data_IF_763876231124
#
_entry.id   IF_763876231124
#
_cell.length_a   1.000
_cell.length_b   1.000
_cell.length_c   1.000
_cell.angle_alpha   90.00
_cell.angle_beta   90.00
_cell.angle_gamma   90.00
#
_symmetry.space_group_name_H-M   'P 1'
#
loop_
_entity.id
_entity.type
_entity.pdbx_description
1 polymer ?
#
# COMPACT_ATOMS: atom_id res chain seq x y z
N UNK A 1 1.78 14.83 5.65
CA UNK A 1 1.01 14.86 4.01
C UNK A 1 2.15 13.84 3.21
N UNK A 2 1.52 13.50 2.18
CA UNK A 2 2.52 13.36 1.30
C UNK A 2 2.25 13.90 -0.22
N UNK A 3 2.98 13.84 -1.20
CA UNK A 3 3.37 14.14 -2.40
C UNK A 3 2.46 13.28 -3.26
N UNK A 4 1.71 13.90 -3.80
CA UNK A 4 0.94 12.65 -4.90
C UNK A 4 1.54 12.55 -6.04
N UNK A 5 0.92 10.76 -6.04
CA UNK A 5 1.68 9.67 -6.80
C UNK A 5 1.53 9.87 -8.48
N UNK A 6 1.06 10.99 -8.77
CA UNK A 6 1.21 11.27 -10.48
C UNK A 6 1.50 12.58 -10.58
N UNK A 7 1.58 13.47 -9.32
CA UNK A 7 1.66 15.13 -9.52
C UNK A 7 2.76 15.50 -8.82
N UNK A 8 4.13 14.94 -8.32
CA UNK A 8 4.67 15.31 -7.10
C UNK A 8 4.83 16.49 -6.63
N UNK A 9 4.57 17.63 -7.23
CA UNK A 9 4.65 18.96 -6.43
C UNK A 9 3.55 19.54 -5.95
N UNK A 10 2.09 18.23 -6.03
CA UNK A 10 1.38 18.78 -5.42
C UNK A 10 1.17 17.94 -4.01
N UNK A 11 0.84 18.50 -2.94
CA UNK A 11 1.05 17.70 -1.84
C UNK A 11 -0.61 17.64 -1.14
N UNK A 12 -0.75 16.52 -0.74
CA UNK A 12 -1.94 16.14 -0.12
C UNK A 12 -2.02 16.09 1.50
N UNK A 13 -2.92 15.69 1.91
CA UNK A 13 -3.60 14.83 3.49
C UNK A 13 -4.09 13.98 3.49
N UNK A 14 -3.39 12.88 3.97
CA UNK A 14 -3.82 11.38 4.22
C UNK A 14 -4.52 11.84 5.45
N UNK A 15 -5.47 11.49 5.56
CA UNK A 15 -6.08 11.34 7.53
C UNK A 15 -6.38 9.91 7.92
N UNK A 16 -5.95 8.90 8.99
CA UNK A 16 -6.51 8.09 10.00
C UNK A 16 -8.15 8.46 10.24
N UNK A 17 -8.28 9.59 10.88
CA UNK A 17 -9.74 9.51 11.42
C UNK A 17 -10.75 9.61 10.18
N UNK A 18 -10.18 9.73 8.75
CA UNK A 18 -11.21 9.20 7.41
C UNK A 18 -11.40 7.89 7.95
N UNK A 19 -10.51 7.08 8.17
CA UNK A 19 -11.39 5.86 8.38
C UNK A 19 -12.13 5.51 9.71
N UNK A 20 -12.08 6.39 10.41
CA UNK A 20 -12.93 6.09 11.66
C UNK A 20 -14.32 6.36 11.36
N UNK A 21 -14.29 7.68 10.30
CA UNK A 21 -16.05 8.18 10.19
C UNK A 21 -16.69 7.26 9.39
N UNK A 22 -15.52 6.14 8.73
CA UNK A 22 -15.97 5.24 7.65
C UNK A 22 -16.67 4.19 8.81
N UNK A 23 -16.38 3.51 9.57
CA UNK A 23 -16.37 2.53 10.72
C UNK A 23 -17.89 3.02 11.22
N UNK A 24 -17.86 4.55 11.86
CA UNK A 24 -18.80 5.50 12.56
C UNK A 24 -20.15 5.11 11.55
N UNK A 25 -19.71 5.66 10.86
CA UNK A 25 -21.53 5.81 9.95
C UNK A 25 -21.54 4.27 9.29
N UNK A 26 -21.05 3.33 9.23
CA UNK A 26 -21.18 2.18 9.36
C UNK A 26 -21.76 1.17 10.20
N UNK A 27 -21.29 1.39 10.95
CA UNK A 27 -21.33 -0.04 12.44
C UNK A 27 -23.06 -0.72 12.69
N UNK A 28 -23.69 0.41 12.72
CA UNK A 28 -24.93 0.07 12.58
C UNK A 28 -25.68 -0.20 11.60
N UNK A 29 -25.35 -0.86 10.33
CA UNK A 29 -25.79 -1.05 8.99
C UNK A 29 -26.19 -2.74 9.23
N UNK A 30 -26.61 -2.57 8.28
CA UNK A 30 -27.06 -4.34 7.82
C UNK A 30 -26.18 -4.37 6.60
N UNK A 31 -25.60 -3.82 5.91
CA UNK A 31 -24.94 -3.65 4.91
C UNK A 31 -24.13 -2.55 4.97
N UNK A 32 -22.52 -3.25 5.25
CA UNK A 32 -21.64 -2.19 4.99
C UNK A 32 -20.86 -2.07 3.47
N UNK A 33 -20.42 -1.00 3.36
CA UNK A 33 -19.40 -1.00 1.62
C UNK A 33 -17.97 -1.06 2.54
N UNK A 34 -17.48 -1.01 3.49
CA UNK A 34 -15.95 -1.42 3.45
C UNK A 34 -16.46 -2.88 5.19
N UNK A 35 -16.95 -3.95 4.75
CA UNK A 35 -16.89 -4.69 5.82
C UNK A 35 -16.17 -5.34 6.55
N UNK A 36 -14.65 -5.13 6.28
CA UNK A 36 -13.53 -6.10 6.65
C UNK A 36 -12.91 -4.39 7.89
N UNK A 37 -13.16 -3.27 7.61
CA UNK A 37 -12.68 -2.44 8.14
C UNK A 37 -13.58 -2.24 9.66
N UNK A 38 -12.39 -2.55 10.82
CA UNK A 38 -12.77 -3.00 12.08
C UNK A 38 -12.06 -1.95 13.34
N UNK A 39 -12.40 -2.02 14.42
CA UNK A 39 -11.97 -1.07 15.31
C UNK A 39 -11.13 -2.11 16.11
N UNK A 40 -10.31 -2.97 15.62
CA UNK A 40 -9.31 -3.74 15.86
C UNK A 40 -8.06 -3.03 14.62
N UNK A 41 -8.60 -2.85 13.80
CA UNK A 41 -7.75 -2.57 12.71
C UNK A 41 -7.25 -1.33 12.77
N UNK A 42 -8.45 -0.31 13.34
CA UNK A 42 -8.17 1.20 13.68
C UNK A 42 -7.43 1.44 14.62
N UNK A 43 -7.71 1.04 15.83
CA UNK A 43 -7.37 1.03 17.31
C UNK A 43 -6.30 -0.44 17.68
N UNK A 44 -5.52 -1.02 17.10
CA UNK A 44 -4.60 -2.14 17.64
C UNK A 44 -3.82 -2.19 18.86
N UNK A 45 -4.47 -2.73 19.68
CA UNK A 45 -3.33 -3.10 21.01
C UNK A 45 -1.56 -3.57 20.58
N UNK A 46 -0.95 -3.45 21.09
CA UNK A 46 0.67 -3.34 21.17
C UNK A 46 1.04 -4.92 20.52
N UNK A 47 -0.04 -5.94 20.76
CA UNK A 47 0.13 -7.53 20.13
C UNK A 47 -0.44 -7.55 18.80
N UNK A 48 -1.59 -6.76 18.79
CA UNK A 48 -2.43 -6.71 17.24
C UNK A 48 -1.46 -5.56 16.09
N UNK A 49 -0.63 -4.71 16.58
CA UNK A 49 0.42 -3.92 15.76
C UNK A 49 1.51 -5.01 15.06
N UNK A 50 1.54 -6.40 15.37
CA UNK A 50 2.22 -7.08 14.49
C UNK A 50 1.21 -7.67 13.90
N UNK A 51 0.24 -7.90 13.82
CA UNK A 51 -0.70 -8.68 12.88
C UNK A 51 -1.03 -7.73 11.45
N UNK A 52 0.16 -8.50 10.37
CA UNK A 52 -0.43 -7.81 9.17
C UNK A 52 -1.57 -8.05 8.51
N UNK A 53 -2.50 -8.86 9.19
CA UNK A 53 -4.06 -9.08 8.40
C UNK A 53 -4.71 -7.84 8.75
N UNK A 54 -4.22 -7.13 10.08
CA UNK A 54 -5.45 -5.93 10.81
C UNK A 54 -4.89 -5.10 9.81
N UNK A 55 -3.49 -4.53 9.38
CA UNK A 55 -3.39 -3.64 8.50
C UNK A 55 -3.63 -3.47 7.12
N UNK A 56 -3.83 -4.96 6.47
CA UNK A 56 -4.44 -5.23 5.14
C UNK A 56 -5.81 -4.78 5.24
N UNK A 57 -6.86 -5.18 6.38
CA UNK A 57 -7.89 -4.10 6.43
C UNK A 57 -7.86 -2.30 5.96
N UNK A 58 -6.93 -1.96 6.51
CA UNK A 58 -6.68 -0.60 6.38
C UNK A 58 -6.73 0.05 4.85
N UNK A 59 -5.85 -1.31 4.38
CA UNK A 59 -5.60 -0.98 2.99
C UNK A 59 -6.53 -1.75 2.04
N UNK A 60 -7.66 -1.73 2.14
CA UNK A 60 -8.53 -2.17 1.28
C UNK A 60 -9.75 -1.44 0.08
N UNK A 61 -9.48 -1.61 -0.96
CA UNK A 61 -10.58 -1.36 -1.76
C UNK A 61 -12.12 -0.75 -1.48
N UNK A 62 -12.46 -1.69 -0.64
CA UNK A 62 -13.89 -1.05 -0.19
C UNK A 62 -14.19 0.26 0.64
N UNK A 63 -12.29 0.06 1.41
CA UNK A 63 -12.44 1.30 2.11
C UNK A 63 -12.30 2.55 1.37
N UNK A 64 -11.48 2.51 0.17
CA UNK A 64 -11.42 3.54 -0.95
C UNK A 64 -13.06 3.98 -1.35
N UNK A 65 -13.44 2.82 -1.92
CA UNK A 65 -15.11 3.03 -2.74
C UNK A 65 -16.03 3.82 -1.01
N UNK A 66 -15.88 3.30 -0.20
CA UNK A 66 -16.43 3.98 0.94
C UNK A 66 -15.84 5.30 1.44
N UNK A 67 -15.53 5.45 1.12
CA UNK A 67 -14.53 7.24 0.84
C UNK A 67 -15.25 8.62 0.02
N UNK A 68 -14.68 7.67 -1.10
CA UNK A 68 -15.76 8.65 -2.16
C UNK A 68 -17.17 8.04 -1.91
N UNK A 69 -17.91 7.37 -1.40
CA UNK A 69 -19.50 7.36 -1.06
C UNK A 69 -19.75 8.31 0.11
N UNK A 70 -18.95 8.37 0.84
CA UNK A 70 -18.66 9.09 2.19
C UNK A 70 -18.99 10.37 1.89
N UNK A 71 -17.78 11.19 0.97
CA UNK A 71 -17.30 12.38 0.33
C UNK A 71 -18.96 12.42 -0.33
N UNK A 72 -19.57 11.98 -1.44
CA UNK A 72 -20.41 12.24 -1.61
C UNK A 72 -21.83 12.94 -1.42
N UNK A 73 -21.92 12.05 -0.14
CA UNK A 73 -23.10 11.81 1.11
C UNK A 73 -22.88 13.48 1.49
N UNK A 74 -21.89 13.29 2.23
CA UNK A 74 -21.41 14.57 3.36
C UNK A 74 -20.67 15.68 2.80
N UNK A 75 -20.56 16.05 1.82
CA UNK A 75 -20.12 17.37 1.12
C UNK A 75 -19.07 17.96 1.50
N UNK A 76 -17.78 17.11 2.55
CA UNK A 76 -16.91 17.32 3.54
C UNK A 76 -15.66 16.47 3.28
N UNK A 77 -14.30 16.67 3.32
CA UNK A 77 -13.51 17.50 2.40
C UNK A 77 -12.65 17.17 1.39
N UNK A 78 -11.66 17.54 0.75
CA UNK A 78 -10.56 17.09 -0.21
C UNK A 78 -9.82 15.61 0.59
N UNK A 79 -9.92 15.93 1.98
CA UNK A 79 -9.27 14.67 2.68
C UNK A 79 -9.81 13.24 2.36
N UNK A 80 -10.89 13.11 1.91
CA UNK A 80 -11.26 11.76 1.59
C UNK A 80 -10.74 11.15 0.08
N UNK A 81 -10.80 11.89 -0.67
CA UNK A 81 -10.14 11.86 -1.53
C UNK A 81 -8.73 11.57 -1.86
N UNK A 82 -7.95 12.59 -0.75
CA UNK A 82 -6.38 12.33 -0.73
C UNK A 82 -6.10 10.87 0.25
N UNK A 83 -6.93 10.62 1.29
CA UNK A 83 -6.78 9.32 1.73
C UNK A 83 -6.97 7.91 1.10
N UNK A 84 -8.50 8.42 -0.31
CA UNK A 84 -8.50 7.19 -1.21
C UNK A 84 -7.01 6.82 -2.02
N UNK A 85 -7.11 8.26 -2.68
CA UNK A 85 -5.66 8.04 -3.22
C UNK A 85 -4.17 7.34 -2.59
N UNK A 86 -3.97 7.73 -1.02
CA UNK A 86 -2.87 7.15 -0.48
C UNK A 86 -3.26 6.01 -0.30
N UNK A 87 -3.82 5.23 -0.13
CA UNK A 87 -4.52 3.75 0.11
C UNK A 87 -4.60 3.47 -1.06
N UNK A 88 -4.73 3.78 -2.49
CA UNK A 88 -4.63 3.26 -3.88
C UNK A 88 -3.18 3.11 -3.87
N UNK A 89 -2.29 3.62 -3.58
CA UNK A 89 -0.85 3.91 -3.92
C UNK A 89 -0.14 2.77 -3.21
N UNK A 90 -0.52 2.82 -1.50
CA UNK A 90 0.26 1.92 -1.09
C UNK A 90 -0.46 0.40 -1.89
N UNK A 91 -1.74 -0.13 -1.55
CA UNK A 91 -2.14 -0.75 -2.18
C UNK A 91 -1.66 -1.61 -3.20
N UNK A 92 -1.19 -0.54 -4.01
CA UNK A 92 -0.46 -1.38 -5.41
C UNK A 92 0.39 -1.46 -5.55
N UNK A 93 1.19 -0.59 -4.27
CA UNK A 93 2.76 -0.92 -4.09
C UNK A 93 2.67 -2.69 -3.55
N UNK A 94 2.15 -2.81 -2.62
CA UNK A 94 1.77 -4.22 -1.46
C UNK A 94 1.38 -5.54 -2.66
N UNK A 95 0.49 -4.91 -3.25
CA UNK A 95 -0.23 -5.97 -4.20
C UNK A 95 0.79 -6.69 -5.63
N UNK A 96 1.58 -6.00 -5.79
CA UNK A 96 3.01 -6.38 -6.68
C UNK A 96 4.05 -6.76 -5.66
N UNK A 97 4.18 -6.71 -4.59
CA UNK A 97 5.15 -6.96 -3.63
C UNK A 97 5.08 -8.32 -3.08
N UNK A 98 3.20 -9.22 -2.70
CA UNK A 98 3.10 -10.08 -2.48
C UNK A 98 2.57 -11.05 -3.66
N UNK A 99 2.93 -10.86 -4.67
CA UNK A 99 2.91 -11.89 -5.91
C UNK A 99 3.12 -13.48 -5.54
N UNK A 100 2.29 -14.42 -4.51
CA UNK A 100 2.54 -15.74 -4.71
C UNK A 100 1.83 -16.92 -5.13
N UNK A 101 1.52 -16.64 -6.27
CA UNK A 101 0.48 -17.76 -7.08
C UNK A 101 0.73 -16.93 -8.55
N UNK A 102 0.84 -18.16 -9.44
CA UNK A 102 0.95 -17.71 -10.72
C UNK A 102 -0.53 -17.94 -11.73
N UNK A 103 -1.51 -18.11 -11.05
CA UNK A 103 -2.39 -18.13 -11.74
C UNK A 103 -3.63 -16.75 -11.40
N UNK A 104 -2.93 -16.08 -10.57
CA UNK A 104 -3.94 -14.82 -10.27
C UNK A 104 -4.28 -13.85 -11.73
N UNK A 105 -5.40 -13.59 -11.35
CA UNK A 105 -5.63 -12.71 -12.62
C UNK A 105 -5.58 -11.39 -12.44
N UNK A 106 -5.32 -10.82 -10.92
CA UNK A 106 -5.62 -9.30 -10.86
C UNK A 106 -4.23 -8.38 -11.58
N UNK A 107 -4.70 -7.67 -11.92
CA UNK A 107 -3.56 -6.71 -12.94
C UNK A 107 -2.09 -6.70 -12.07
N UNK A 108 -2.14 -6.26 -10.73
CA UNK A 108 -0.99 -5.57 -9.77
C UNK A 108 -0.85 -6.76 -9.42
N UNK A 109 -1.02 -8.18 -9.33
CA UNK A 109 -0.68 -9.69 -8.66
C UNK A 109 -0.35 -10.97 -9.62
N UNK A 110 -0.16 -10.33 -11.05
CA UNK A 110 0.11 -11.36 -11.93
C UNK A 110 1.84 -11.37 -11.60
N UNK A 111 2.37 -12.49 -12.30
CA UNK A 111 3.51 -13.04 -11.79
C UNK A 111 4.31 -11.78 -12.88
N UNK A 112 5.78 -11.18 -13.07
CA UNK A 112 6.22 -10.67 -13.76
C UNK A 112 6.99 -11.70 -14.82
N UNK A 113 7.03 -11.56 -16.14
CA UNK A 113 7.25 -12.32 -17.17
C UNK A 113 8.17 -11.96 -17.98
N UNK A 114 8.06 -10.77 -18.10
CA UNK A 114 8.90 -9.58 -18.89
C UNK A 114 9.32 -8.47 -18.32
N UNK A 115 10.67 -7.82 -18.80
CA UNK A 115 11.44 -6.89 -18.19
C UNK A 115 10.60 -5.66 -18.79
N UNK A 116 9.79 -5.58 -20.30
CA UNK A 116 9.06 -4.27 -20.30
C UNK A 116 7.34 -4.38 -19.73
N UNK A 117 7.32 -5.04 -18.51
CA UNK A 117 5.99 -4.71 -17.39
C UNK A 117 6.00 -3.30 -16.74
N UNK A 118 4.86 -3.16 -17.37
CA UNK A 118 4.42 -1.56 -16.97
C UNK A 118 4.76 -1.30 -15.23
N UNK A 119 4.97 -2.21 -14.47
CA UNK A 119 5.09 -2.13 -12.74
C UNK A 119 6.85 -1.89 -13.13
N UNK A 120 7.94 -1.69 -13.72
CA UNK A 120 9.14 -1.25 -13.59
C UNK A 120 8.67 0.09 -13.36
N UNK A 121 7.76 1.14 -13.98
CA UNK A 121 7.69 2.52 -14.30
C UNK A 121 7.03 2.70 -13.22
N UNK A 122 5.96 1.59 -12.19
CA UNK A 122 5.15 2.02 -10.88
C UNK A 122 6.21 2.14 -10.00
N UNK A 123 6.84 1.33 -9.80
CA UNK A 123 8.27 1.47 -9.05
C UNK A 123 9.19 2.30 -8.78
N UNK A 124 9.67 2.60 -10.28
CA UNK A 124 10.56 3.50 -10.74
C UNK A 124 9.99 4.98 -9.89
N UNK A 125 8.89 5.25 -10.32
CA UNK A 125 8.12 6.59 -10.09
C UNK A 125 7.48 6.37 -8.51
N UNK A 126 7.31 5.02 -7.66
CA UNK A 126 6.84 5.00 -6.25
C UNK A 126 8.88 5.27 -5.24
N UNK A 127 9.86 5.40 -5.73
CA UNK A 127 11.16 5.38 -5.14
C UNK A 127 11.40 7.02 -5.30
N UNK A 128 11.16 7.48 -6.71
CA UNK A 128 11.06 9.40 -7.00
C UNK A 128 9.87 9.71 -5.54
N UNK A 129 8.35 8.83 -5.63
CA UNK A 129 7.78 9.56 -4.38
C UNK A 129 7.82 9.27 -2.93
N UNK A 130 8.63 8.35 -2.82
CA UNK A 130 9.44 7.75 -1.34
C UNK A 130 10.78 9.78 -1.34
N UNK A 131 11.73 9.58 -2.16
CA UNK A 131 12.28 10.64 -1.96
C UNK A 131 11.60 12.58 -2.14
N UNK A 132 10.81 12.35 -2.74
CA UNK A 132 10.03 13.32 -2.76
C UNK A 132 9.40 13.95 -1.29
N UNK A 133 8.73 13.09 -1.07
CA UNK A 133 8.19 12.54 0.66
C UNK A 133 9.26 12.77 1.60
N UNK A 134 10.46 12.01 1.52
CA UNK A 134 11.15 13.01 2.53
C UNK A 134 11.82 14.36 2.40
N UNK A 135 11.36 15.11 1.55
CA UNK A 135 12.67 16.63 1.16
C UNK A 135 11.11 17.23 1.70
N UNK A 136 10.06 16.85 2.18
CA UNK A 136 8.67 17.64 2.42
C UNK A 136 9.36 18.14 4.06
N UNK A 137 10.38 17.75 4.74
CA UNK A 137 10.73 18.05 5.85
C UNK A 137 9.65 18.19 7.33
N UNK A 138 8.82 17.19 7.02
CA UNK A 138 8.18 17.21 8.25
C UNK A 138 8.21 17.06 9.27
N UNK A 139 7.70 16.99 10.64
CA UNK A 139 8.13 17.19 11.99
C UNK A 139 7.94 15.50 12.02
N UNK A 140 8.87 14.86 12.80
CA UNK A 140 8.57 13.57 13.12
C UNK A 140 7.47 12.99 13.42
N UNK A 141 6.36 14.14 14.49
CA UNK A 141 5.04 13.53 14.39
C UNK A 141 3.89 13.65 13.53
N UNK A 142 4.31 14.58 11.60
CA UNK A 142 3.80 14.71 11.11
C UNK A 142 3.44 13.45 9.74
N UNK A 143 3.85 11.96 10.16
CA UNK A 143 3.48 11.15 9.42
C UNK A 143 4.39 10.95 8.10
N UNK A 144 5.78 11.61 8.49
CA UNK A 144 7.05 10.78 7.99
C UNK A 144 7.33 9.57 8.48
N UNK A 145 7.81 8.70 7.19
CA UNK A 145 9.07 7.40 8.00
C UNK A 145 10.47 8.05 8.25
N UNK A 146 10.36 6.90 9.35
CA UNK A 146 11.81 6.93 9.90
C UNK A 146 12.89 6.78 8.97
N UNK A 147 14.39 7.80 9.25
CA UNK A 147 15.31 7.58 7.88
C UNK A 147 15.64 6.07 7.39
N UNK A 148 15.44 5.21 8.68
CA UNK A 148 15.86 3.93 8.44
C UNK A 148 15.05 3.19 7.52
N UNK A 149 13.35 2.98 7.94
CA UNK A 149 12.07 2.56 7.14
C UNK A 149 12.26 3.08 5.97
N UNK A 150 12.78 4.13 5.78
CA UNK A 150 12.76 4.87 4.25
C UNK A 150 13.93 4.26 3.43
N UNK A 151 14.89 4.15 4.18
CA UNK A 151 15.97 3.45 3.36
C UNK A 151 15.96 2.24 2.72
N UNK A 152 15.49 1.16 4.02
CA UNK A 152 15.29 0.00 3.86
C UNK A 152 14.10 -0.06 3.34
N UNK A 153 13.26 0.55 2.74
CA UNK A 153 11.62 0.32 1.76
C UNK A 153 12.49 0.76 0.12
N UNK A 154 13.27 1.93 -0.01
CA UNK A 154 13.91 2.42 -0.75
C UNK A 154 14.98 0.54 -1.47
N UNK A 155 15.75 0.77 -0.77
CA UNK A 155 16.19 -0.46 -0.70
C UNK A 155 15.63 -1.20 -1.68
N UNK A 156 14.86 -1.75 -0.44
CA UNK A 156 14.08 -3.22 -1.28
C UNK A 156 13.43 -3.28 -2.81
N UNK A 157 12.87 -2.40 -2.62
CA UNK A 157 12.08 -1.91 -3.93
C UNK A 157 13.22 -1.63 -5.27
N UNK A 158 14.50 -0.85 -5.14
CA UNK A 158 15.38 -1.18 -6.02
C UNK A 158 16.14 -2.62 -6.56
N UNK A 159 16.43 -3.34 -5.23
CA UNK A 159 17.04 -4.61 -5.06
C UNK A 159 15.96 -5.45 -5.94
N UNK A 160 14.77 -5.71 -5.85
CA UNK A 160 13.68 -6.59 -6.31
C UNK A 160 13.72 -6.03 -7.35
N UNK A 161 13.34 -4.74 -7.89
CA UNK A 161 13.53 -4.52 -9.45
C UNK A 161 14.51 -5.23 -10.35
N UNK A 162 15.85 -4.97 -10.18
CA UNK A 162 17.25 -6.16 -10.19
C UNK A 162 17.30 -7.45 -10.35
N UNK A 163 16.68 -7.84 -8.92
CA UNK A 163 16.24 -9.45 -8.97
C UNK A 163 15.74 -10.02 -10.16
N UNK A 164 14.43 -9.04 -10.27
CA UNK A 164 13.54 -9.60 -11.34
C UNK A 164 13.92 -9.55 -12.71
N UNK A 165 14.66 -8.41 -12.72
CA UNK A 165 15.48 -8.19 -14.36
C UNK A 165 16.58 -9.75 -14.45
N UNK A 166 17.46 -9.67 -13.39
CA UNK A 166 18.64 -10.62 -13.71
C UNK A 166 17.71 -11.74 -13.48
N UNK A 167 16.66 -12.14 -13.21
CA UNK A 167 16.40 -13.48 -13.04
C UNK A 167 15.70 -13.86 -14.59
N UNK A 168 14.44 -13.21 -14.97
CA UNK A 168 14.25 -13.18 -16.34
C UNK A 168 15.29 -13.31 -17.35
N UNK A 169 16.38 -12.10 -17.24
CA UNK A 169 17.12 -12.18 -18.65
C UNK A 169 18.57 -12.83 -18.54
N UNK A 170 19.15 -13.20 -16.78
CA UNK A 170 20.51 -13.96 -17.15
C UNK A 170 19.95 -15.60 -16.52
N UNK A 171 18.48 -15.51 -15.94
CA UNK A 171 18.84 -16.99 -15.50
C UNK A 171 17.93 -17.82 -16.17
N UNK A 172 17.00 -16.62 -17.19
CA UNK A 172 16.04 -17.34 -18.29
C UNK A 172 14.91 -17.85 -17.05
N UNK A 173 14.40 -17.16 -16.26
CA UNK A 173 13.06 -17.97 -15.55
C UNK A 173 12.01 -16.88 -16.63
N UNK A 174 10.92 -18.26 -16.59
CA UNK A 174 9.93 -17.96 -17.15
C UNK A 174 8.60 -16.81 -16.53
N UNK A 175 8.71 -16.63 -15.40
CA UNK A 175 7.94 -16.21 -14.74
C UNK A 175 8.76 -15.18 -13.29
N UNK A 176 8.48 -14.26 -12.32
CA UNK A 176 8.97 -14.28 -11.21
C UNK A 176 7.64 -14.31 -10.20
N UNK A 177 7.93 -14.49 -8.78
CA UNK A 177 7.14 -14.30 -8.03
C UNK A 177 7.40 -13.78 -7.07
N UNK A 178 7.04 -12.01 -6.73
CA UNK A 178 7.91 -11.71 -5.78
C UNK A 178 7.36 -11.43 -4.22
N UNK A 179 6.48 -12.26 -4.05
CA UNK A 179 6.35 -12.70 -2.87
C UNK A 179 6.89 -14.39 -2.02
N UNK A 180 7.55 -14.58 -3.26
CA UNK A 180 9.00 -15.82 -2.59
C UNK A 180 10.19 -15.33 -2.03
N UNK A 181 9.98 -13.46 -2.20
CA UNK A 181 10.99 -12.95 -1.96
C UNK A 181 11.12 -12.44 -0.37
N UNK A 182 9.91 -12.94 0.16
CA UNK A 182 9.89 -12.41 1.83
C UNK A 182 9.61 -13.53 2.86
N UNK A 183 10.23 -13.18 4.41
CA UNK A 183 9.93 -14.00 5.19
C UNK A 183 9.14 -14.39 5.88
N UNK A 184 7.67 -14.29 5.73
CA UNK A 184 6.44 -15.05 5.55
C UNK A 184 6.89 -16.88 5.61
N UNK A 185 7.75 -17.31 4.53
CA UNK A 185 7.47 -18.85 4.58
C UNK A 185 9.00 -19.37 6.26
N UNK A 186 9.12 -18.52 6.88
CA UNK A 186 10.15 -18.63 7.93
C UNK A 186 9.10 -18.43 8.65
N UNK A 187 8.72 -17.66 9.17
CA UNK A 187 7.79 -16.86 10.06
C UNK A 187 6.88 -18.19 10.21
N UNK A 188 6.13 -18.92 9.35
CA UNK A 188 5.28 -19.85 9.42
C UNK A 188 6.06 -20.64 9.29
N UNK A 189 7.22 -21.25 9.94
CA UNK A 189 7.63 -22.40 10.68
C UNK A 189 8.36 -21.95 12.20
N UNK A 190 8.05 -20.94 12.29
CA UNK A 190 8.56 -20.29 13.47
C UNK A 190 7.68 -20.26 14.65
N UNK A 191 6.17 -19.56 14.20
CA UNK A 191 4.90 -19.08 14.48
C UNK A 191 4.07 -20.17 15.26
#
# INVERSE_FOLDING_TARGET
MYPDPSEFSQIRKVSFSSLFKIYNEEMNNIVEIAPKLCLKALKPTNFEKQNVQLVLKIFEESNMTALNVLQDKLGYPEMFKDTAIFIKHVLAFWQIMDIKNPTKVKVNSVPFSSIDDDRFLFFSKFVQWLDCWKNLKQNKREGCFSEETLFALRQTVNTILELIKSLLTEQNFKYVLTGKFQTDNLEARFG
#
